data_IF_957550232616
#
_entry.id   IF_957550232616
#
_cell.length_a   1.000
_cell.length_b   1.000
_cell.length_c   1.000
_cell.angle_alpha   90.00
_cell.angle_beta   90.00
_cell.angle_gamma   90.00
#
_symmetry.space_group_name_H-M   'P 1'
#
loop_
_entity.id
_entity.type
_entity.pdbx_description
1 polymer ?
#
# COMPACT_ATOMS: atom_id res chain seq x y z
N UNK A 1 35.62 -30.86 -7.80
CA UNK A 1 35.95 -30.64 -6.63
C UNK A 1 35.00 -29.23 -6.28
N UNK A 2 35.31 -28.36 -7.04
CA UNK A 2 35.12 -26.80 -7.39
C UNK A 2 33.56 -27.16 -7.41
N UNK A 3 33.10 -27.30 -8.77
CA UNK A 3 31.63 -27.23 -8.93
C UNK A 3 31.04 -27.83 -7.93
N UNK A 4 30.96 -28.52 -7.21
CA UNK A 4 30.22 -29.24 -6.53
C UNK A 4 30.38 -27.88 -4.82
N UNK A 5 30.98 -27.61 -4.59
CA UNK A 5 31.59 -26.83 -3.75
C UNK A 5 30.04 -25.03 -4.39
N UNK A 6 30.17 -24.69 -5.69
CA UNK A 6 29.50 -23.68 -6.17
C UNK A 6 27.81 -24.01 -6.30
N UNK A 7 27.63 -25.46 -6.04
CA UNK A 7 25.97 -25.71 -6.55
C UNK A 7 25.36 -25.98 -4.87
N UNK A 8 26.65 -26.45 -3.85
CA UNK A 8 26.19 -26.17 -2.55
C UNK A 8 25.95 -24.68 -2.13
N UNK A 9 27.15 -24.18 -2.78
CA UNK A 9 26.78 -22.39 -2.02
C UNK A 9 25.64 -21.46 -3.07
N UNK A 10 25.37 -21.92 -4.02
CA UNK A 10 23.70 -21.47 -4.74
C UNK A 10 22.85 -22.09 -4.20
N UNK A 11 22.79 -23.08 -3.43
CA UNK A 11 22.09 -24.03 -2.99
C UNK A 11 21.31 -23.51 -2.16
N UNK A 12 22.70 -23.19 -0.57
CA UNK A 12 22.34 -22.53 0.56
C UNK A 12 21.45 -21.04 0.34
N UNK A 13 22.51 -20.31 -0.42
CA UNK A 13 21.89 -18.59 -0.84
C UNK A 13 20.10 -18.94 -1.61
N UNK A 14 19.91 -19.92 -1.78
CA UNK A 14 18.29 -19.87 -2.18
C UNK A 14 17.56 -20.64 -1.44
N UNK A 15 18.11 -21.44 -0.11
CA UNK A 15 17.16 -21.91 0.31
C UNK A 15 17.12 -20.88 2.02
N UNK A 16 17.81 -19.95 2.03
CA UNK A 16 18.02 -19.01 2.56
C UNK A 16 17.12 -18.12 2.19
N UNK A 17 17.38 -17.80 0.71
CA UNK A 17 16.24 -16.91 0.05
C UNK A 17 14.63 -16.88 0.44
N UNK A 18 14.19 -18.20 0.51
CA UNK A 18 13.31 -18.84 0.53
C UNK A 18 12.87 -18.37 2.23
N UNK A 19 13.83 -18.94 3.15
CA UNK A 19 12.92 -18.78 4.51
C UNK A 19 13.37 -16.91 5.16
N UNK A 20 13.44 -16.31 3.77
CA UNK A 20 13.61 -15.03 4.19
C UNK A 20 12.08 -13.89 3.50
N UNK A 21 10.95 -15.14 3.05
CA UNK A 21 9.70 -15.03 2.91
C UNK A 21 9.11 -14.41 3.87
N UNK A 22 8.84 -12.98 4.24
CA UNK A 22 8.47 -12.27 5.26
C UNK A 22 6.88 -12.19 5.14
N UNK A 23 6.27 -12.63 6.08
CA UNK A 23 4.52 -12.38 5.69
C UNK A 23 4.19 -10.86 6.11
N UNK A 24 3.68 -10.52 4.71
CA UNK A 24 3.54 -8.93 4.65
C UNK A 24 1.98 -9.46 5.20
N UNK A 25 1.74 -8.56 6.62
CA UNK A 25 0.51 -8.18 7.62
C UNK A 25 -0.23 -7.25 6.64
N UNK A 26 -1.03 -7.36 5.63
CA UNK A 26 -2.21 -6.49 4.86
C UNK A 26 -2.90 -6.59 5.12
N UNK A 27 -3.73 -5.73 5.66
CA UNK A 27 -5.44 -5.41 5.89
C UNK A 27 -5.95 -5.60 5.06
N UNK A 28 -7.25 -6.54 4.23
CA UNK A 28 -7.96 -6.62 3.46
C UNK A 28 -8.45 -5.20 2.71
N UNK A 29 -8.03 -4.17 1.83
CA UNK A 29 -8.95 -3.06 1.41
C UNK A 29 -8.80 -2.87 0.02
N UNK A 30 -9.71 -3.10 -0.93
CA UNK A 30 -10.00 -2.71 -2.17
C UNK A 30 -10.76 -1.19 -2.44
N UNK A 31 -10.43 -0.82 -3.06
CA UNK A 31 -10.90 -0.12 -4.10
C UNK A 31 -11.27 -0.81 -5.50
N UNK A 32 -12.53 -0.59 -6.00
CA UNK A 32 -13.49 -1.10 -7.01
C UNK A 32 -14.11 -0.54 -7.71
N UNK A 33 -13.58 -0.27 -8.98
CA UNK A 33 -14.48 0.20 -10.24
C UNK A 33 -15.66 0.11 -10.75
N UNK A 34 -16.89 0.68 -10.87
CA UNK A 34 -17.80 0.03 -11.58
C UNK A 34 -17.49 -0.72 -12.90
N UNK A 35 -16.58 -0.33 -13.99
CA UNK A 35 -16.24 -0.50 -14.79
C UNK A 35 -14.50 -0.71 -15.05
N UNK A 36 -13.94 -1.95 -15.47
CA UNK A 36 -12.52 -1.74 -16.01
C UNK A 36 -11.69 -1.27 -17.10
N UNK A 37 -13.22 -1.21 -18.15
CA UNK A 37 -12.97 -0.67 -19.28
C UNK A 37 -13.64 0.54 -20.01
N UNK A 38 -13.33 1.95 -20.41
CA UNK A 38 -14.32 2.33 -21.33
C UNK A 38 -14.10 2.92 -22.32
N UNK A 39 -14.97 2.36 -23.11
CA UNK A 39 -15.28 2.33 -24.75
C UNK A 39 -15.72 3.39 -25.23
N UNK A 40 -16.33 4.32 -24.45
CA UNK A 40 -17.26 5.41 -24.80
C UNK A 40 -16.67 6.70 -25.32
N UNK A 41 -16.88 6.37 -26.86
CA UNK A 41 -16.42 8.31 -27.27
C UNK A 41 -16.52 8.78 -26.20
N UNK A 42 -15.64 9.87 -26.29
CA UNK A 42 -15.54 11.10 -25.52
C UNK A 42 -15.41 10.67 -24.06
N UNK A 43 -15.39 9.41 -23.50
CA UNK A 43 -15.11 9.15 -22.15
C UNK A 43 -16.22 9.02 -21.55
N UNK A 44 -15.84 8.43 -20.38
CA UNK A 44 -17.12 7.91 -19.13
C UNK A 44 -16.91 8.52 -17.68
N UNK A 45 -17.70 8.53 -16.78
CA UNK A 45 -17.72 8.69 -15.35
C UNK A 45 -17.99 7.44 -14.63
N UNK A 46 -16.70 6.87 -13.84
CA UNK A 46 -16.62 5.36 -13.24
C UNK A 46 -16.41 6.09 -12.11
N UNK A 47 -17.44 5.13 -10.81
CA UNK A 47 -17.97 5.36 -9.55
C UNK A 47 -16.40 3.87 -9.31
N UNK A 48 -16.33 4.64 -8.02
CA UNK A 48 -14.98 3.77 -7.14
C UNK A 48 -15.30 3.66 -6.08
N UNK A 49 -16.02 2.22 -5.66
CA UNK A 49 -16.04 2.00 -3.88
C UNK A 49 -15.25 1.29 -3.26
N UNK A 50 -14.68 2.07 -2.30
CA UNK A 50 -13.55 2.05 -1.01
C UNK A 50 -14.10 1.45 0.09
N UNK A 51 -13.64 0.21 0.47
CA UNK A 51 -13.44 -0.35 2.10
C UNK A 51 -12.76 -1.11 2.30
N UNK A 52 -12.19 -1.18 3.73
CA UNK A 52 -11.59 -2.04 4.15
C UNK A 52 -12.36 -3.30 4.43
N UNK A 53 -12.43 -4.71 4.21
CA UNK A 53 -13.19 -5.04 4.61
C UNK A 53 -12.37 -7.21 4.37
N UNK A 54 -13.18 -8.04 5.63
CA UNK A 54 -11.98 -9.80 5.62
C UNK A 54 -13.07 -10.29 4.62
N UNK A 55 -14.08 -9.73 3.81
CA UNK A 55 -14.96 -10.73 2.54
C UNK A 55 -14.69 -9.96 1.38
N UNK A 56 -14.51 -10.59 0.22
CA UNK A 56 -14.79 -10.06 -1.06
C UNK A 56 -15.66 -9.55 -1.70
N UNK A 57 -15.97 -8.12 -1.62
CA UNK A 57 -16.89 -7.26 -2.29
C UNK A 57 -18.18 -7.06 -1.00
N UNK A 58 -17.30 -7.12 0.67
CA UNK A 58 -18.45 -7.11 1.63
C UNK A 58 -18.25 -5.71 1.78
N UNK A 59 -19.18 -4.54 2.18
CA UNK A 59 -18.67 -3.63 2.99
C UNK A 59 -18.61 -3.67 4.29
N UNK A 60 -17.25 -3.41 4.86
CA UNK A 60 -16.87 -3.78 6.27
C UNK A 60 -16.72 -2.41 7.30
N UNK A 61 -15.49 -1.24 6.69
CA UNK A 61 -15.54 -0.25 7.21
C UNK A 61 -15.07 0.52 6.33
N UNK A 62 -15.52 1.68 6.02
CA UNK A 62 -14.87 2.94 5.34
C UNK A 62 -13.18 3.04 5.34
N UNK A 63 -13.04 2.95 4.09
CA UNK A 63 -11.37 3.25 3.88
C UNK A 63 -11.30 4.54 3.50
N UNK A 64 -9.96 5.44 3.78
CA UNK A 64 -10.10 6.48 3.40
C UNK A 64 -9.83 6.78 1.60
N UNK A 65 -10.90 7.56 0.62
CA UNK A 65 -10.70 7.88 -0.49
C UNK A 65 -10.91 9.22 -0.69
N UNK A 66 -10.51 9.93 0.64
CA UNK A 66 -9.93 11.76 0.32
C UNK A 66 -8.49 11.78 -0.21
N UNK A 67 -7.44 10.76 -0.29
CA UNK A 67 -6.67 11.03 -0.80
C UNK A 67 -6.30 10.19 -1.99
N UNK A 68 -7.13 9.68 -2.41
CA UNK A 68 -7.68 8.88 -4.19
C UNK A 68 -6.35 9.65 -5.12
N UNK A 69 -5.88 8.98 -5.82
CA UNK A 69 -5.12 9.45 -6.90
C UNK A 69 -5.38 8.57 -8.17
N UNK A 70 -5.32 9.11 -9.35
CA UNK A 70 -5.03 8.54 -10.50
C UNK A 70 -4.17 9.03 -11.42
N UNK A 71 -3.26 8.05 -11.87
CA UNK A 71 -2.06 8.88 -12.69
C UNK A 71 -2.42 8.49 -14.24
N UNK A 72 -2.31 8.93 -14.79
CA UNK A 72 -2.88 9.26 -16.22
C UNK A 72 -2.22 8.59 -17.25
N UNK A 73 -2.30 7.95 -18.11
CA UNK A 73 -1.71 7.39 -19.35
C UNK A 73 0.04 8.27 -19.41
N UNK A 74 -0.04 9.28 -19.65
CA UNK A 74 1.30 10.46 -19.80
C UNK A 74 2.36 10.67 -18.54
N UNK A 75 1.64 9.85 -17.55
CA UNK A 75 2.21 10.32 -15.90
C UNK A 75 2.24 10.90 -14.93
N UNK A 76 0.75 11.90 -15.61
CA UNK A 76 0.44 13.24 -14.36
C UNK A 76 -0.07 12.31 -13.18
N UNK A 77 -0.74 13.05 -12.35
CA UNK A 77 -1.23 12.97 -11.00
C UNK A 77 -2.62 13.50 -11.33
N UNK A 78 -3.99 12.83 -10.88
CA UNK A 78 -4.89 13.89 -10.74
C UNK A 78 -5.73 13.37 -9.43
N UNK A 79 -6.52 14.27 -9.04
CA UNK A 79 -7.90 13.80 -7.66
C UNK A 79 -8.87 14.13 -8.41
N UNK A 80 -9.45 12.72 -7.72
CA UNK A 80 -10.84 12.41 -8.01
C UNK A 80 -11.71 14.44 -7.07
N UNK A 81 -12.25 14.43 -7.61
CA UNK A 81 -13.22 15.72 -7.32
C UNK A 81 -14.58 15.49 -6.42
N UNK A 82 -15.31 14.52 -6.74
CA UNK A 82 -16.06 13.62 -5.84
C UNK A 82 -16.42 12.68 -4.87
N UNK A 83 -15.87 12.79 -3.69
CA UNK A 83 -15.52 11.88 -2.30
C UNK A 83 -16.37 11.75 -1.39
N UNK A 84 -17.00 11.01 -1.17
CA UNK A 84 -18.66 10.75 -0.39
C UNK A 84 -17.83 9.30 0.85
N UNK A 85 -17.71 9.98 2.00
CA UNK A 85 -17.83 8.63 3.13
C UNK A 85 -18.84 8.21 3.78
N UNK A 86 -19.16 7.13 3.52
CA UNK A 86 -20.46 6.72 4.32
C UNK A 86 -19.65 5.26 5.80
N UNK A 87 -20.55 5.20 6.19
CA UNK A 87 -20.36 4.50 7.22
C UNK A 87 -19.80 2.89 7.32
N UNK A 88 -19.62 2.37 6.24
CA UNK A 88 -19.24 1.18 5.71
C UNK A 88 -18.39 1.02 5.11
N UNK A 89 -18.85 1.89 3.08
CA UNK A 89 -18.04 2.38 2.41
C UNK A 89 -17.88 4.10 2.58
N UNK A 90 -16.83 4.21 1.51
CA UNK A 90 -16.38 5.29 0.40
C UNK A 90 -16.50 5.54 -0.66
N UNK A 91 -16.71 6.15 -0.97
CA UNK A 91 -16.50 6.48 -2.85
C UNK A 91 -16.27 7.18 -3.37
N UNK A 92 -16.25 7.14 -4.40
CA UNK A 92 -15.47 8.62 -5.35
C UNK A 92 -15.68 8.51 -6.90
N UNK A 93 -15.80 9.74 -7.29
CA UNK A 93 -16.17 9.39 -9.04
C UNK A 93 -14.84 10.04 -9.60
N UNK A 94 -14.51 9.58 -10.80
CA UNK A 94 -13.13 10.46 -11.83
C UNK A 94 -13.96 10.08 -13.27
N UNK A 95 -13.53 10.97 -14.22
CA UNK A 95 -13.87 10.88 -15.31
C UNK A 95 -13.04 10.79 -16.54
N UNK A 96 -12.89 9.70 -17.11
CA UNK A 96 -11.83 9.00 -17.94
C UNK A 96 -11.89 9.18 -19.59
N UNK A 97 -11.14 9.69 -20.28
CA UNK A 97 -11.31 10.31 -21.13
C UNK A 97 -9.56 10.16 -22.45
N UNK A 98 -8.72 10.29 -21.88
CA UNK A 98 -7.92 10.05 -22.38
C UNK A 98 -7.09 8.79 -22.51
N UNK A 99 -6.64 8.39 -23.96
CA UNK A 99 -6.39 6.69 -24.32
C UNK A 99 -5.51 6.16 -23.49
N UNK A 100 -5.39 4.88 -23.33
CA UNK A 100 -4.82 4.32 -22.47
C UNK A 100 -5.01 3.45 -21.12
N UNK A 101 -3.95 3.05 -19.97
CA UNK A 101 -4.34 2.36 -19.06
C UNK A 101 -3.58 3.41 -17.63
N UNK A 102 -4.65 3.79 -17.07
CA UNK A 102 -5.06 4.60 -15.55
C UNK A 102 -4.51 3.82 -14.41
N UNK A 103 -3.56 4.36 -13.85
CA UNK A 103 -3.67 3.51 -12.09
C UNK A 103 -4.55 4.50 -11.00
N UNK A 104 -5.55 4.03 -10.82
CA UNK A 104 -6.22 4.25 -9.98
C UNK A 104 -5.57 3.69 -8.14
N UNK A 105 -5.39 4.75 -7.18
CA UNK A 105 -4.86 4.59 -5.81
C UNK A 105 -5.71 5.23 -4.67
N UNK A 106 -5.78 4.52 -3.61
CA UNK A 106 -5.61 4.82 -2.14
C UNK A 106 -4.40 4.67 -1.34
N UNK A 107 -3.36 4.50 -1.80
CA UNK A 107 -2.34 4.25 -0.64
C UNK A 107 -2.06 5.14 0.42
N UNK A 108 -1.32 4.63 1.27
CA UNK A 108 -1.17 5.51 1.71
C UNK A 108 0.64 6.00 1.59
N UNK A 109 1.06 7.05 2.35
CA UNK A 109 2.17 7.48 2.38
C UNK A 109 3.21 6.17 3.06
N UNK A 110 4.44 6.00 2.66
CA UNK A 110 5.22 4.55 3.36
C UNK A 110 5.45 6.15 4.99
N UNK A 111 5.13 4.89 5.86
CA UNK A 111 5.48 5.98 7.89
C UNK A 111 6.40 4.75 8.24
N UNK A 112 7.33 5.53 9.06
CA UNK A 112 8.14 4.60 9.49
C UNK A 112 7.89 4.97 11.12
N UNK A 113 7.58 3.84 12.12
CA UNK A 113 7.63 3.55 13.19
C UNK A 113 8.68 2.72 14.17
N UNK A 114 9.70 3.13 14.81
CA UNK A 114 10.65 2.64 15.84
C UNK A 114 10.13 2.16 17.11
N UNK A 115 10.03 0.97 17.21
CA UNK A 115 9.67 0.49 18.37
C UNK A 115 10.72 0.28 19.32
N UNK A 116 11.13 0.48 20.93
CA UNK A 116 11.79 0.47 21.50
C UNK A 116 11.79 -0.08 22.98
N UNK A 117 12.39 -0.32 24.19
CA UNK A 117 12.24 -0.32 25.61
C UNK A 117 13.35 0.48 25.94
N UNK A 118 13.04 0.80 26.81
CA UNK A 118 13.93 2.20 27.60
C UNK A 118 13.61 2.07 29.21
N UNK A 119 14.36 2.88 29.89
CA UNK A 119 14.19 2.46 31.55
C UNK A 119 14.37 1.37 32.01
N UNK A 120 13.90 0.89 33.17
CA UNK A 120 13.56 0.26 34.53
C UNK A 120 13.07 -1.03 33.66
N UNK A 121 11.92 -0.77 32.81
CA UNK A 121 11.11 -1.77 32.85
C UNK A 121 10.85 -2.24 31.12
N UNK A 122 10.20 -3.33 31.07
CA UNK A 122 10.62 -3.83 29.57
C UNK A 122 9.20 -3.54 28.66
N UNK A 123 8.89 -2.47 29.21
CA UNK A 123 7.45 -1.98 28.02
C UNK A 123 8.09 -1.18 26.84
N UNK A 124 7.27 -1.59 25.91
CA UNK A 124 7.29 -1.80 24.13
C UNK A 124 6.67 0.32 24.20
N UNK A 125 7.77 0.91 24.17
CA UNK A 125 7.34 2.31 23.29
C UNK A 125 7.34 2.45 21.75
N UNK A 126 6.87 4.04 21.35
CA UNK A 126 6.81 3.60 19.98
C UNK A 126 7.41 4.86 19.52
N UNK A 127 8.23 5.63 18.44
CA UNK A 127 8.51 6.93 18.40
C UNK A 127 8.23 6.91 16.68
N UNK A 128 7.86 7.72 15.92
CA UNK A 128 7.55 8.21 14.69
C UNK A 128 8.99 8.55 13.97
N UNK A 129 9.88 7.35 13.47
CA UNK A 129 11.29 7.43 13.02
C UNK A 129 11.97 6.40 12.31
N UNK A 130 12.25 6.57 11.25
CA UNK A 130 13.16 5.89 10.06
C UNK A 130 14.58 5.67 10.73
N UNK A 131 15.21 4.51 10.24
CA UNK A 131 16.59 3.70 10.44
C UNK A 131 17.60 4.75 10.62
N UNK A 132 17.63 5.73 9.95
CA UNK A 132 18.73 7.14 10.08
C UNK A 132 18.44 8.16 10.94
N UNK A 133 17.18 8.41 11.20
CA UNK A 133 16.58 9.70 11.86
C UNK A 133 16.10 9.11 13.59
N UNK A 134 15.96 7.74 13.74
CA UNK A 134 16.07 7.06 14.75
C UNK A 134 16.96 7.45 16.47
N UNK A 135 18.47 7.43 15.71
CA UNK A 135 19.49 7.76 16.99
C UNK A 135 19.36 9.25 17.45
N UNK A 136 18.82 9.95 16.89
CA UNK A 136 18.64 11.49 17.29
C UNK A 136 17.50 11.41 17.95
N UNK A 137 16.55 10.52 18.10
CA UNK A 137 15.37 10.93 19.19
C UNK A 137 14.85 9.73 20.21
N UNK A 138 15.90 8.56 20.24
CA UNK A 138 16.02 7.46 20.75
C UNK A 138 16.65 8.17 22.38
N UNK A 139 15.90 7.62 23.60
CA UNK A 139 16.49 7.97 24.78
C UNK A 139 17.88 7.35 25.12
N UNK A 140 18.85 7.47 25.66
CA UNK A 140 20.50 6.58 26.22
C UNK A 140 19.54 5.58 26.81
N UNK A 141 20.53 4.04 26.58
CA UNK A 141 20.75 2.57 26.55
C UNK A 141 19.09 2.22 26.78
N UNK A 142 18.74 2.64 25.51
CA UNK A 142 17.30 1.68 24.61
C UNK A 142 18.16 0.62 24.42
N UNK A 143 16.76 -0.68 24.60
CA UNK A 143 17.18 -1.78 24.00
C UNK A 143 16.19 -2.34 23.22
N UNK A 144 16.09 -3.13 22.51
CA UNK A 144 15.36 -4.10 21.65
C UNK A 144 14.72 -3.04 20.38
N UNK A 145 15.75 -2.59 19.86
CA UNK A 145 15.23 -1.09 18.91
C UNK A 145 14.90 -2.14 17.44
N UNK A 146 13.67 -1.83 16.86
CA UNK A 146 12.99 -2.39 15.52
C UNK A 146 12.47 -1.39 14.99
N UNK A 147 12.80 -1.12 13.78
CA UNK A 147 12.25 -0.01 13.09
C UNK A 147 11.22 -0.42 12.06
N UNK A 148 10.21 -0.27 11.40
CA UNK A 148 9.21 -0.98 10.65
C UNK A 148 8.48 0.17 9.52
N UNK A 149 8.30 -0.31 8.85
CA UNK A 149 7.86 0.77 7.37
C UNK A 149 6.36 -0.19 7.40
N UNK A 150 5.50 0.76 7.17
CA UNK A 150 4.01 0.77 7.25
C UNK A 150 3.55 1.49 6.09
N UNK A 151 3.30 1.45 4.88
CA UNK A 151 2.26 1.53 4.51
C UNK A 151 1.04 0.51 3.34
N UNK A 152 -0.02 1.05 2.97
CA UNK A 152 -1.14 0.11 2.03
C UNK A 152 -0.85 0.51 1.04
N UNK A 153 -1.00 -0.63 0.23
CA UNK A 153 -1.44 -0.50 -1.62
C UNK A 153 -2.60 -1.34 -1.94
N UNK A 154 -3.85 -0.14 -2.11
CA UNK A 154 -5.14 -0.57 -2.94
C UNK A 154 -4.96 0.17 -4.66
N UNK A 155 -5.06 -0.85 -5.48
CA UNK A 155 -4.75 -0.11 -6.74
C UNK A 155 -5.99 -0.89 -7.57
N UNK A 156 -6.42 0.04 -8.79
CA UNK A 156 -7.27 -0.75 -10.09
C UNK A 156 -6.63 0.08 -10.94
N UNK A 157 -6.71 -0.52 -12.40
CA UNK A 157 -6.51 -0.41 -13.83
C UNK A 157 -7.48 -0.36 -14.55
N UNK A 158 -7.86 1.19 -14.89
CA UNK A 158 -8.95 1.35 -16.11
C UNK A 158 -7.92 1.49 -17.31
N UNK A 159 -8.73 0.75 -18.36
CA UNK A 159 -8.18 1.57 -19.76
C UNK A 159 -9.68 1.43 -20.63
N UNK A 160 -8.88 3.03 -21.15
CA UNK A 160 -9.63 3.68 -22.27
C UNK A 160 -9.37 3.63 -23.54
N UNK A 161 -10.40 2.54 -24.38
CA UNK A 161 -9.87 2.33 -25.78
C UNK A 161 -10.80 1.49 -26.46
N UNK A 162 -10.75 1.67 -27.63
CA UNK A 162 -11.75 0.48 -28.54
C UNK A 162 -11.45 -1.21 -28.02
#
# INVERSE_FOLDING_TARGET
MKTKMKAVALASVMAIGLAAATTAQAHPRWVLPSHFTVSKDGGDWLTFDVTASHGTFVFDKPAGSEQAFVIMPDGRSERPNFVIRGKRRSMFDFFFVEEGTHKVAINNEPSYYTQYKAGRRDTVKWVRANKAERADVLPEKTRDVVTQLSYTRAESYITVGK
#
